data_IF_381242115159
#
_entry.id   IF_381242115159
#
_cell.length_a   1.000
_cell.length_b   1.000
_cell.length_c   1.000
_cell.angle_alpha   90.00
_cell.angle_beta   90.00
_cell.angle_gamma   90.00
#
_symmetry.space_group_name_H-M   'P 1'
#
loop_
_entity.id
_entity.type
_entity.pdbx_description
1 polymer ?
#
# COMPACT_ATOMS: atom_id res chain seq x y z
N UNK A 1 -20.58 1.57 -26.13
CA UNK A 1 -20.38 1.91 -24.94
C UNK A 1 -20.27 3.55 -25.96
N UNK A 2 -20.17 4.26 -25.30
CA UNK A 2 -19.59 6.11 -25.87
C UNK A 2 -18.20 6.14 -25.63
N UNK A 3 -17.62 6.18 -27.02
CA UNK A 3 -16.35 6.39 -26.53
C UNK A 3 -15.94 7.47 -25.94
N UNK A 4 -15.17 7.16 -24.50
CA UNK A 4 -15.05 8.02 -24.16
C UNK A 4 -13.91 9.17 -24.38
N UNK A 5 -13.92 9.96 -25.19
CA UNK A 5 -12.94 11.02 -25.84
C UNK A 5 -11.79 11.74 -25.16
N UNK A 6 -12.23 11.60 -23.36
CA UNK A 6 -11.58 12.53 -22.21
C UNK A 6 -10.25 12.84 -23.02
N UNK A 7 -9.59 11.60 -22.70
CA UNK A 7 -8.01 11.22 -23.15
C UNK A 7 -7.14 11.03 -24.29
N UNK A 8 -8.17 11.18 -25.61
CA UNK A 8 -7.77 11.15 -26.57
C UNK A 8 -7.19 11.93 -27.36
N UNK A 9 -5.66 12.04 -27.69
CA UNK A 9 -4.47 12.66 -27.96
C UNK A 9 -3.88 13.52 -26.41
N UNK A 10 -4.66 13.26 -25.31
CA UNK A 10 -4.08 14.02 -24.31
C UNK A 10 -2.71 13.51 -23.70
N UNK A 11 -1.94 14.35 -23.61
CA UNK A 11 -0.90 14.21 -23.26
C UNK A 11 -0.60 13.52 -21.15
N UNK A 12 -0.52 13.31 -20.51
CA UNK A 12 -0.53 12.66 -18.70
C UNK A 12 0.93 12.29 -18.58
N UNK A 13 1.62 12.56 -17.57
CA UNK A 13 2.39 11.63 -16.65
C UNK A 13 2.47 10.50 -16.08
N UNK A 14 2.98 9.01 -16.80
CA UNK A 14 2.46 7.98 -16.18
C UNK A 14 3.88 7.72 -15.49
N UNK A 15 3.50 6.98 -14.59
CA UNK A 15 4.32 6.35 -13.52
C UNK A 15 5.75 5.57 -13.85
N UNK A 16 6.72 5.26 -13.78
CA UNK A 16 7.51 4.65 -13.99
C UNK A 16 8.04 4.07 -12.75
N UNK A 17 7.18 3.14 -12.84
CA UNK A 17 6.86 2.13 -11.36
C UNK A 17 8.29 1.20 -10.69
N UNK A 18 9.24 1.22 -11.71
CA UNK A 18 10.07 0.97 -11.58
C UNK A 18 11.60 1.42 -10.67
N UNK A 19 11.16 3.02 -11.16
CA UNK A 19 12.40 3.75 -10.16
C UNK A 19 11.39 4.45 -8.93
N UNK A 20 10.53 3.22 -8.49
CA UNK A 20 9.74 3.61 -6.81
C UNK A 20 11.10 2.85 -6.06
N UNK A 21 11.05 2.97 -5.23
CA UNK A 21 11.74 2.71 -3.43
C UNK A 21 10.77 2.09 -2.78
N UNK A 22 10.87 0.72 -1.52
CA UNK A 22 9.87 1.23 -0.28
C UNK A 22 10.78 2.23 0.33
N UNK A 23 9.62 2.92 0.99
CA UNK A 23 9.52 4.09 1.42
C UNK A 23 9.54 5.24 1.21
N UNK A 24 9.64 5.38 -0.25
CA UNK A 24 9.24 6.67 -1.14
C UNK A 24 7.64 7.27 -0.33
N UNK A 25 7.43 8.21 -0.48
CA UNK A 25 6.45 9.51 0.05
C UNK A 25 5.66 9.77 -1.65
N UNK A 26 4.47 9.76 -1.52
CA UNK A 26 4.33 10.35 -2.67
C UNK A 26 2.88 11.80 -1.84
N UNK A 27 3.12 12.64 -2.10
CA UNK A 27 1.64 13.62 -1.92
C UNK A 27 1.04 14.36 -2.99
N UNK A 28 -0.38 14.05 -2.60
CA UNK A 28 -1.05 14.36 -3.92
C UNK A 28 -2.37 15.56 -3.87
N UNK A 29 -2.46 16.02 -4.35
CA UNK A 29 -3.66 17.22 -4.43
C UNK A 29 -4.26 16.73 -5.76
N UNK A 30 -5.63 16.31 -5.35
CA UNK A 30 -6.95 16.23 -6.06
C UNK A 30 -7.44 17.03 -6.96
N UNK A 31 -7.03 17.83 -8.16
CA UNK A 31 -7.74 18.64 -8.70
C UNK A 31 -8.97 18.45 -9.89
N UNK A 32 -8.53 17.16 -10.24
CA UNK A 32 -8.91 16.52 -11.56
C UNK A 32 -10.09 16.08 -11.14
N UNK A 33 -10.92 15.84 -10.22
CA UNK A 33 -11.98 14.73 -9.52
C UNK A 33 -13.54 15.05 -10.47
N UNK A 34 -14.49 14.53 -10.54
CA UNK A 34 -15.53 15.00 -10.66
C UNK A 34 -16.33 15.44 -9.70
N UNK A 35 -15.89 15.10 -8.06
CA UNK A 35 -16.66 15.51 -7.31
C UNK A 35 -16.06 16.82 -6.81
N UNK A 36 -16.90 18.27 -6.58
CA UNK A 36 -16.87 19.19 -6.28
C UNK A 36 -16.56 19.12 -5.23
N UNK A 37 -17.24 17.54 -4.20
CA UNK A 37 -16.83 18.26 -2.72
C UNK A 37 -15.77 17.88 -2.03
N UNK A 38 -14.91 16.81 -2.57
CA UNK A 38 -13.68 15.98 -2.90
C UNK A 38 -12.83 17.29 -3.57
N UNK A 39 -13.34 18.27 -4.06
CA UNK A 39 -12.03 19.22 -4.77
C UNK A 39 -11.74 20.57 -3.66
N UNK A 40 -13.51 20.57 -2.92
CA UNK A 40 -13.27 21.42 -1.54
C UNK A 40 -12.26 21.23 -0.69
N UNK A 41 -12.41 19.90 -0.24
CA UNK A 41 -12.04 19.45 1.10
C UNK A 41 -10.59 18.93 0.57
N UNK A 42 -9.81 19.02 -0.71
CA UNK A 42 -8.26 19.15 -0.63
C UNK A 42 -7.87 20.17 -0.79
N UNK A 43 -8.48 21.11 -1.37
CA UNK A 43 -8.35 22.78 -1.30
C UNK A 43 -8.14 23.34 0.04
N UNK A 44 -8.93 22.93 1.16
CA UNK A 44 -9.36 23.46 2.37
C UNK A 44 -7.84 22.77 3.11
N UNK A 45 -7.50 21.24 2.79
CA UNK A 45 -6.74 20.81 3.85
C UNK A 45 -4.92 21.48 3.06
N UNK A 46 -4.87 21.68 2.49
CA UNK A 46 -4.05 21.95 1.77
C UNK A 46 -3.88 23.97 2.02
N UNK A 47 -4.54 24.66 1.67
CA UNK A 47 -5.00 26.12 2.55
C UNK A 47 -4.65 26.15 4.22
N UNK A 48 -4.88 25.24 4.82
CA UNK A 48 -5.11 25.30 6.59
C UNK A 48 -3.99 24.63 6.75
N UNK A 49 -3.03 23.54 6.37
CA UNK A 49 -1.86 22.98 6.38
C UNK A 49 -0.54 23.83 5.99
N UNK A 50 -0.94 24.86 5.12
CA UNK A 50 0.25 25.48 4.63
C UNK A 50 1.02 25.37 3.77
N UNK A 51 0.58 23.69 2.77
CA UNK A 51 1.66 23.53 1.39
C UNK A 51 -0.08 23.20 0.62
N UNK A 52 0.87 23.00 -0.26
CA UNK A 52 0.26 22.36 -1.49
C UNK A 52 -0.45 20.92 -1.76
N UNK A 53 -0.09 19.97 -0.78
CA UNK A 53 -0.36 18.61 -1.04
C UNK A 53 -2.03 18.59 0.46
N UNK A 54 -3.03 17.97 -0.19
CA UNK A 54 -3.96 17.05 1.09
C UNK A 54 -4.00 16.24 1.30
N UNK A 55 -3.28 14.94 0.66
CA UNK A 55 -3.25 13.40 1.09
C UNK A 55 -1.41 13.37 0.55
N UNK A 56 -1.11 11.83 1.84
CA UNK A 56 0.34 11.48 1.76
C UNK A 56 0.07 9.91 1.47
N UNK A 57 0.70 9.49 1.27
CA UNK A 57 1.12 7.87 0.73
C UNK A 57 2.04 7.25 0.67
N UNK A 58 3.00 5.98 1.04
CA UNK A 58 4.04 5.63 1.17
C UNK A 58 4.13 3.95 0.41
N UNK A 59 5.49 4.27 -0.50
CA UNK A 59 5.90 2.92 -1.48
C UNK A 59 5.97 1.50 -0.01
N UNK A 60 5.14 0.75 0.12
CA UNK A 60 5.17 -0.67 0.68
C UNK A 60 6.32 -1.60 0.08
N UNK A 61 5.93 -1.81 -1.07
CA UNK A 61 6.40 -2.53 -2.31
C UNK A 61 6.15 -2.28 -3.06
N UNK A 62 7.01 -1.56 -4.28
CA UNK A 62 6.54 -1.88 -5.62
C UNK A 62 5.90 -2.63 -6.40
N UNK A 63 4.81 -1.94 -7.33
CA UNK A 63 4.44 -1.10 -7.09
C UNK A 63 3.23 -0.35 -6.13
N UNK A 64 2.62 -1.18 -4.93
CA UNK A 64 1.38 -1.24 -3.54
C UNK A 64 2.42 -0.21 -2.96
N UNK A 65 1.69 1.05 -2.61
CA UNK A 65 1.17 1.88 -1.66
C UNK A 65 0.68 1.51 -1.07
N UNK A 66 0.46 2.14 0.05
CA UNK A 66 -0.32 2.33 1.34
C UNK A 66 -1.04 3.58 1.73
N UNK A 67 -2.15 3.37 1.95
CA UNK A 67 -2.51 4.87 1.84
C UNK A 67 -4.43 4.58 2.66
N UNK A 68 -4.63 5.73 3.47
CA UNK A 68 -5.24 5.94 4.51
C UNK A 68 -6.36 7.17 3.82
N UNK A 69 -7.75 6.42 3.58
CA UNK A 69 -8.53 6.93 2.91
C UNK A 69 -10.21 6.65 3.99
N UNK A 70 -11.29 7.22 3.52
CA UNK A 70 -12.35 7.49 4.35
C UNK A 70 -12.52 5.91 4.70
N UNK A 71 -12.84 4.83 4.41
CA UNK A 71 -13.09 3.61 4.49
C UNK A 71 -11.52 2.81 5.13
N UNK A 72 -10.57 3.52 5.34
CA UNK A 72 -9.45 3.38 6.32
C UNK A 72 -7.88 2.97 5.73
N UNK A 73 -7.17 2.38 6.28
CA UNK A 73 -5.91 2.39 5.80
C UNK A 73 -5.66 1.26 4.50
N UNK A 74 -5.49 1.18 3.26
CA UNK A 74 -5.41 0.18 2.15
C UNK A 74 -4.55 0.42 1.41
N UNK A 75 -4.59 -0.80 0.45
CA UNK A 75 -3.42 -0.81 -0.74
C UNK A 75 -3.61 -0.48 -1.84
N UNK A 76 -3.02 0.46 -2.69
CA UNK A 76 -3.39 1.03 -3.69
C UNK A 76 -2.09 0.68 -4.90
N UNK A 77 -2.64 0.11 -6.30
CA UNK A 77 -1.12 -0.57 -7.12
C UNK A 77 -0.85 0.53 -7.97
N UNK A 78 0.24 1.39 -8.44
CA UNK A 78 0.51 2.19 -9.09
C UNK A 78 0.65 2.03 -10.32
N UNK A 79 0.83 0.42 -10.66
CA UNK A 79 0.70 -0.02 -11.83
C UNK A 79 0.39 0.65 -13.09
N UNK A 80 -1.06 1.13 -12.63
CA UNK A 80 -2.21 1.58 -13.74
C UNK A 80 -2.28 2.93 -13.55
N UNK A 81 -1.51 3.74 -13.05
CA UNK A 81 -1.80 5.48 -12.37
C UNK A 81 -0.73 5.98 -13.55
N UNK A 82 -1.22 7.68 -13.13
CA UNK A 82 -1.47 8.39 -14.03
C UNK A 82 -1.06 10.04 -13.22
N UNK A 83 -0.66 11.15 -13.43
CA UNK A 83 -1.44 12.62 -13.40
C UNK A 83 -1.59 13.28 -14.38
N UNK A 84 -2.17 14.45 -14.23
CA UNK A 84 -2.62 15.48 -15.43
C UNK A 84 -1.39 16.11 -15.11
N UNK A 85 -0.92 16.49 -14.21
CA UNK A 85 -0.40 17.89 -13.80
C UNK A 85 1.32 17.11 -12.65
N UNK A 86 2.13 17.82 -12.85
CA UNK A 86 3.28 17.38 -11.45
C UNK A 86 3.20 18.35 -10.71
N UNK A 87 2.65 19.65 -10.79
CA UNK A 87 2.58 20.91 -9.91
C UNK A 87 1.47 19.90 -8.53
N UNK A 88 0.69 19.25 -8.91
CA UNK A 88 -0.38 18.36 -7.99
C UNK A 88 0.12 17.16 -7.07
N UNK A 89 1.41 16.15 -7.63
CA UNK A 89 1.75 15.52 -7.55
C UNK A 89 3.20 15.57 -6.89
N UNK A 90 3.93 15.68 -5.70
CA UNK A 90 5.27 15.32 -5.18
C UNK A 90 5.46 14.09 -4.94
N UNK A 91 7.06 13.54 -5.94
CA UNK A 91 7.64 12.42 -4.63
C UNK A 91 8.88 12.68 -3.65
N UNK A 92 9.17 12.03 -2.97
CA UNK A 92 10.08 12.17 -1.52
C UNK A 92 10.57 11.13 -1.64
N UNK A 93 11.46 10.44 -1.26
CA UNK A 93 12.91 10.02 -1.03
C UNK A 93 13.68 10.59 -0.18
N UNK A 94 13.32 9.23 0.90
CA UNK A 94 14.30 9.66 2.35
C UNK A 94 15.59 9.41 2.02
N UNK A 95 16.49 9.72 2.44
CA UNK A 95 18.14 10.04 2.16
C UNK A 95 18.99 8.55 2.54
N UNK A 96 17.99 7.69 3.96
CA UNK A 96 18.62 6.43 4.67
C UNK A 96 17.92 5.61 4.00
N UNK A 97 18.75 4.58 2.82
CA UNK A 97 17.42 3.75 2.69
C UNK A 97 17.11 2.64 3.40
N UNK A 98 17.99 2.40 4.33
CA UNK A 98 17.70 1.37 5.63
C UNK A 98 15.99 1.60 6.45
N UNK A 99 16.28 3.21 6.95
CA UNK A 99 15.23 3.92 7.32
C UNK A 99 13.99 3.90 6.36
N UNK A 100 14.15 4.04 4.91
CA UNK A 100 12.98 3.98 4.30
C UNK A 100 12.40 2.84 4.03
N UNK A 101 13.03 1.63 4.13
CA UNK A 101 12.62 0.94 3.90
C UNK A 101 12.24 -0.21 5.06
N UNK A 102 12.43 0.17 6.50
CA UNK A 102 11.90 -0.09 7.60
C UNK A 102 10.52 0.84 7.81
N UNK A 103 10.56 1.81 6.94
CA UNK A 103 9.58 2.76 7.55
C UNK A 103 8.29 2.05 6.30
N UNK A 104 8.71 1.75 4.97
CA UNK A 104 7.64 0.57 4.64
C UNK A 104 7.31 -0.34 5.52
N UNK A 105 8.16 -1.66 5.91
CA UNK A 105 7.78 -2.51 6.75
C UNK A 105 6.61 -2.51 8.05
N UNK A 106 6.86 -0.68 8.37
CA UNK A 106 6.09 -0.45 9.11
C UNK A 106 4.35 -0.10 8.50
N UNK A 107 4.57 0.90 7.56
CA UNK A 107 3.79 1.13 7.39
C UNK A 107 2.23 -0.20 6.70
N UNK A 108 2.66 -1.56 6.53
CA UNK A 108 2.16 -2.39 6.38
C UNK A 108 1.30 -3.00 7.81
N UNK A 109 1.88 -3.06 8.72
CA UNK A 109 1.02 -2.76 10.20
C UNK A 109 -0.22 -1.95 10.48
N UNK A 110 -0.49 -0.90 9.59
CA UNK A 110 -1.48 -0.04 9.25
C UNK A 110 -3.14 -0.46 9.14
N UNK A 111 -2.60 -1.45 8.02
CA UNK A 111 -3.38 -2.35 7.18
C UNK A 111 -4.61 -2.51 7.65
N UNK A 112 -5.68 -2.21 7.20
CA UNK A 112 -7.07 -2.27 7.72
C UNK A 112 -7.71 -1.47 9.45
N UNK A 113 -6.74 -0.62 9.55
CA UNK A 113 -6.95 0.44 10.47
C UNK A 113 -7.86 1.23 10.07
N UNK A 114 -8.98 1.85 10.93
CA UNK A 114 -9.65 2.93 10.40
C UNK A 114 -8.86 3.89 10.37
N UNK A 115 -10.17 5.01 9.35
CA UNK A 115 -9.53 6.46 9.08
C UNK A 115 -10.40 7.40 10.19
N UNK A 116 -9.79 8.55 10.56
CA UNK A 116 -10.03 9.44 11.67
C UNK A 116 -10.20 10.60 10.96
N UNK A 117 -10.83 10.51 10.48
CA UNK A 117 -11.71 12.44 10.31
C UNK A 117 -11.71 13.23 11.40
N UNK A 118 -11.87 13.01 13.24
CA UNK A 118 -11.54 13.68 14.17
C UNK A 118 -9.77 14.21 14.33
N UNK A 119 -9.66 13.32 14.00
CA UNK A 119 -7.88 13.33 14.38
C UNK A 119 -6.90 14.27 13.19
N UNK A 120 -7.88 13.96 11.67
CA UNK A 120 -7.12 14.63 10.32
C UNK A 120 -7.66 15.87 10.53
N UNK A 121 -9.14 16.03 11.14
CA UNK A 121 -8.93 18.18 11.61
C UNK A 121 -8.21 18.46 12.44
N UNK A 122 -7.95 17.40 13.63
CA UNK A 122 -7.46 18.58 14.41
C UNK A 122 -5.91 18.50 13.97
N UNK A 123 -5.31 17.77 13.38
CA UNK A 123 -3.98 17.79 13.24
C UNK A 123 -3.99 18.85 12.09
N UNK A 124 -4.82 19.45 11.39
CA UNK A 124 -5.10 20.65 10.82
C UNK A 124 -5.44 21.79 11.10
N UNK A 125 -6.23 21.97 12.31
CA UNK A 125 -7.02 22.59 13.25
C UNK A 125 -5.39 23.63 14.10
N UNK A 126 -4.48 22.72 14.97
CA UNK A 126 -3.67 22.45 15.71
C UNK A 126 -4.82 22.56 17.23
N UNK A 127 -5.36 21.86 17.41
CA UNK A 127 -6.32 21.66 18.74
C UNK A 127 -6.45 20.49 19.27
N UNK A 128 -5.96 20.64 20.45
CA UNK A 128 -5.86 19.66 20.89
C UNK A 128 -7.84 18.98 21.47
N UNK A 129 -7.46 17.89 21.45
CA UNK A 129 -8.81 16.78 21.20
C UNK A 129 -8.39 15.48 22.15
N UNK A 130 -9.47 14.95 22.91
CA UNK A 130 -9.40 13.78 23.52
C UNK A 130 -9.84 12.80 22.37
N UNK A 131 -8.44 11.74 22.29
CA UNK A 131 -8.60 10.87 21.07
C UNK A 131 -9.33 9.22 21.82
N UNK A 132 -9.92 9.22 23.44
CA UNK A 132 -9.53 7.52 24.07
C UNK A 132 -10.44 6.92 22.99
N UNK A 133 -11.53 7.13 22.20
CA UNK A 133 -12.56 6.30 21.51
C UNK A 133 -12.41 6.08 20.22
N UNK A 134 -11.16 6.67 19.67
CA UNK A 134 -10.80 6.54 18.22
C UNK A 134 -9.23 5.88 18.46
N UNK A 135 -9.97 4.73 17.52
CA UNK A 135 -8.59 3.86 17.31
C UNK A 135 -7.80 4.18 16.15
N UNK A 136 -8.97 5.20 15.13
CA UNK A 136 -8.24 5.53 13.34
C UNK A 136 -7.08 6.15 13.46
N UNK A 137 -6.36 6.65 12.03
CA UNK A 137 -5.51 7.06 12.00
C UNK A 137 -6.15 7.85 10.67
N UNK A 138 -4.59 8.85 9.98
CA UNK A 138 -5.46 9.30 8.71
C UNK A 138 -3.55 9.28 8.06
N UNK A 139 -3.89 10.07 6.65
CA UNK A 139 -2.83 9.64 5.93
C UNK A 139 -1.35 10.60 6.52
N UNK A 140 -1.68 11.33 6.66
CA UNK A 140 0.14 11.87 7.43
C UNK A 140 0.52 10.93 8.39
N UNK A 141 -0.37 11.15 9.31
CA UNK A 141 0.02 10.36 10.76
C UNK A 141 0.46 9.15 10.67
N UNK A 142 0.03 8.19 9.24
CA UNK A 142 0.42 6.53 9.60
C UNK A 142 1.63 6.45 9.21
N UNK A 143 2.13 7.25 8.00
CA UNK A 143 3.04 7.55 7.63
C UNK A 143 4.32 7.92 8.13
N UNK A 144 3.76 9.33 8.93
CA UNK A 144 4.94 9.58 10.16
C UNK A 144 4.85 8.90 11.54
N UNK A 145 4.17 8.13 11.85
CA UNK A 145 4.47 7.11 12.38
C UNK A 145 4.98 5.67 11.85
N UNK A 146 5.30 5.63 11.03
CA UNK A 146 5.78 4.73 10.39
C UNK A 146 7.55 5.18 10.29
N UNK A 147 7.73 6.42 10.09
CA UNK A 147 8.67 7.09 9.86
C UNK A 147 10.09 6.53 11.33
N UNK A 148 9.03 7.17 12.24
CA UNK A 148 9.23 7.35 13.75
C UNK A 148 9.72 5.74 14.41
N UNK A 149 9.03 4.94 13.90
CA UNK A 149 9.18 3.57 14.28
C UNK A 149 10.56 3.21 13.67
N UNK A 150 10.66 3.37 12.50
CA UNK A 150 11.82 3.15 11.65
C UNK A 150 13.30 3.65 12.00
N UNK A 151 13.08 4.68 13.26
CA UNK A 151 13.89 5.73 13.64
C UNK A 151 14.61 7.15 13.32
N UNK A 152 13.78 7.29 12.09
CA UNK A 152 13.97 8.73 11.68
C UNK A 152 13.77 9.83 12.47
N UNK A 153 15.03 10.57 12.91
CA UNK A 153 15.37 11.33 13.63
C UNK A 153 14.07 12.56 13.61
N UNK A 154 14.38 12.75 11.92
CA UNK A 154 13.22 14.31 11.82
C UNK A 154 12.13 14.09 12.33
N UNK A 155 11.32 12.55 12.92
CA UNK A 155 9.87 12.39 13.32
C UNK A 155 10.06 12.64 14.56
N UNK A 156 11.33 12.68 15.88
CA UNK A 156 11.40 12.49 16.94
C UNK A 156 10.96 13.66 17.87
N UNK A 157 10.25 13.81 18.69
CA UNK A 157 9.68 15.00 19.72
C UNK A 157 8.23 15.69 19.19
N UNK A 158 7.98 15.22 17.80
CA UNK A 158 6.59 15.49 17.47
C UNK A 158 5.28 14.28 17.57
N UNK A 159 4.40 14.68 17.58
CA UNK A 159 3.39 13.59 17.90
C UNK A 159 2.79 13.14 16.26
N UNK A 160 2.82 11.65 15.59
CA UNK A 160 2.56 11.28 14.24
C UNK A 160 1.24 12.07 14.18
N UNK A 161 0.47 12.26 15.10
CA UNK A 161 -0.92 12.94 14.65
C UNK A 161 -0.84 14.57 14.64
N UNK A 162 0.27 15.23 14.66
CA UNK A 162 0.43 16.62 14.39
C UNK A 162 0.73 16.95 12.80
N UNK A 163 1.23 15.76 12.26
CA UNK A 163 2.12 15.89 11.02
C UNK A 163 0.35 15.79 9.94
N UNK A 164 0.72 16.88 8.95
CA UNK A 164 -0.27 16.96 7.71
C UNK A 164 0.83 16.58 6.40
N UNK A 165 0.19 16.86 5.30
CA UNK A 165 0.97 16.50 4.06
C UNK A 165 2.02 17.86 4.32
N UNK A 166 1.69 18.98 4.33
CA UNK A 166 2.39 20.27 4.24
C UNK A 166 4.07 20.23 4.89
N UNK A 167 4.01 19.16 6.22
CA UNK A 167 4.58 18.71 6.92
C UNK A 167 5.82 17.77 6.32
N UNK A 168 5.42 17.22 5.52
CA UNK A 168 6.29 16.15 4.64
C UNK A 168 7.01 16.86 3.47
N UNK A 169 6.31 18.20 2.96
CA UNK A 169 7.42 18.95 1.86
C UNK A 169 8.18 19.89 2.40
N UNK A 170 8.26 20.52 4.07
CA UNK A 170 9.24 20.57 4.74
C UNK A 170 10.15 20.07 5.56
N UNK A 171 9.71 18.61 6.06
CA UNK A 171 10.68 17.89 7.13
C UNK A 171 12.15 17.81 5.98
N UNK A 172 12.99 17.47 7.26
CA UNK A 172 14.54 17.14 6.46
C UNK A 172 14.60 16.04 6.02
N UNK A 173 15.51 15.48 5.34
CA UNK A 173 15.57 14.44 4.99
C UNK A 173 15.37 13.75 4.28
N UNK A 174 14.54 14.06 3.10
CA UNK A 174 13.69 14.17 1.83
C UNK A 174 14.55 14.39 0.76
N UNK A 175 14.22 13.82 -0.26
CA UNK A 175 14.61 14.60 -1.83
C UNK A 175 13.52 14.64 -2.81
N UNK A 176 13.22 15.19 -3.45
CA UNK A 176 12.70 15.11 -4.29
C UNK A 176 12.85 14.38 -5.51
N UNK A 177 11.94 13.65 -6.04
CA UNK A 177 12.46 12.45 -6.98
C UNK A 177 11.26 12.76 -8.10
N UNK A 178 10.37 13.46 -7.82
CA UNK A 178 9.04 13.34 -9.17
C UNK A 178 9.62 13.87 -10.63
N UNK A 179 10.66 13.92 -11.03
CA UNK A 179 10.45 14.17 -12.51
C UNK A 179 11.80 12.60 -12.52
N UNK A 180 11.91 11.92 -11.92
CA UNK A 180 12.50 10.75 -12.33
C UNK A 180 11.61 9.62 -12.32
N UNK A 181 10.32 9.42 -11.75
CA UNK A 181 9.67 8.64 -11.70
C UNK A 181 8.14 8.60 -12.40
N UNK A 182 8.08 9.96 -13.21
CA UNK A 182 7.23 10.20 -13.99
C UNK A 182 8.09 10.12 -15.74
N UNK A 183 7.19 10.03 -16.57
CA UNK A 183 7.40 10.24 -17.54
C UNK A 183 6.28 11.13 -18.46
N UNK A 184 6.45 11.87 -19.23
CA UNK A 184 4.92 12.60 -19.97
C UNK A 184 5.45 12.15 -21.17
N UNK A 185 3.30 11.56 -21.49
CA UNK A 185 3.31 10.62 -22.24
C UNK A 185 1.65 10.83 -23.12
N UNK A 186 1.10 10.50 -24.31
CA UNK A 186 -0.13 9.86 -24.41
C UNK A 186 -0.56 8.82 -23.25
N UNK A 187 -1.71 9.61 -23.37
CA UNK A 187 -2.64 9.28 -22.37
C UNK A 187 -3.23 7.40 -22.91
N UNK A 188 -3.12 6.61 -22.26
CA UNK A 188 -3.03 4.70 -22.54
C UNK A 188 -4.66 5.08 -23.08
N UNK A 189 -5.51 4.05 -23.83
CA UNK A 189 -6.73 4.13 -23.75
C UNK A 189 -7.46 3.72 -22.99
N UNK A 190 -7.07 3.04 -22.28
CA UNK A 190 -7.39 2.54 -20.50
C UNK A 190 -7.11 3.38 -19.73
N UNK A 191 -6.80 4.91 -19.73
CA UNK A 191 -6.61 6.26 -18.61
C UNK A 191 -7.86 6.20 -17.71
N UNK A 192 -8.81 5.99 -17.91
CA UNK A 192 -10.28 6.37 -17.55
C UNK A 192 -10.69 5.10 -16.85
N UNK A 193 -9.80 3.83 -16.69
CA UNK A 193 -10.02 2.49 -15.35
C UNK A 193 -8.37 2.83 -14.79
N UNK A 194 -7.56 3.94 -15.26
CA UNK A 194 -6.43 3.22 -14.34
C UNK A 194 -6.95 5.12 -13.32
N UNK A 195 -6.27 4.63 -12.07
CA UNK A 195 -6.02 6.17 -10.96
C UNK A 195 -5.29 6.81 -11.11
N UNK A 196 -5.99 8.08 -11.39
CA UNK A 196 -5.52 9.72 -11.34
C UNK A 196 -4.89 9.83 -9.82
N UNK A 197 -3.73 10.16 -9.94
CA UNK A 197 -3.34 10.44 -9.12
C UNK A 197 -3.50 11.37 -8.28
N UNK A 198 -3.85 12.62 -9.14
CA UNK A 198 -4.40 13.92 -9.12
C UNK A 198 -5.68 14.55 -9.05
N UNK A 199 -6.50 12.80 -9.01
CA UNK A 199 -7.95 12.80 -9.51
C UNK A 199 -8.84 12.02 -9.15
N UNK A 200 -9.87 11.09 -9.51
CA UNK A 200 -10.14 10.26 -9.24
C UNK A 200 -9.31 9.00 -9.37
N UNK A 201 -9.54 8.32 -8.46
CA UNK A 201 -8.93 6.73 -8.02
C UNK A 201 -9.89 5.71 -8.50
N UNK A 202 -9.36 4.61 -9.55
CA UNK A 202 -9.69 3.63 -10.13
C UNK A 202 -9.81 2.51 -8.89
N UNK A 203 -11.58 1.80 -8.80
CA UNK A 203 -11.25 0.91 -7.72
C UNK A 203 -10.18 -0.43 -8.15
N UNK A 204 -9.63 -0.57 -7.36
CA UNK A 204 -8.93 -1.64 -6.50
C UNK A 204 -9.39 -2.61 -6.09
N UNK A 205 -9.18 -4.06 -6.62
CA UNK A 205 -9.93 -4.94 -5.99
C UNK A 205 -9.06 -5.29 -4.84
N UNK A 206 -8.28 -4.73 -4.15
CA UNK A 206 -7.67 -4.59 -2.92
C UNK A 206 -7.95 -3.45 -1.97
N UNK A 207 -9.13 -2.71 -2.90
CA UNK A 207 -10.18 -1.81 -1.82
C UNK A 207 -10.69 -2.79 -1.22
N UNK A 208 -11.28 -4.17 -1.33
CA UNK A 208 -11.71 -4.57 0.26
C UNK A 208 -10.97 -5.15 0.92
N UNK A 209 -10.11 -5.03 0.66
CA UNK A 209 -8.25 -6.12 1.74
C UNK A 209 -8.46 -5.59 3.24
N UNK A 210 -9.09 -3.81 2.84
CA UNK A 210 -9.11 -2.91 4.47
C UNK A 210 -10.20 -3.48 5.33
N UNK A 211 -10.85 -3.83 4.57
CA UNK A 211 -12.60 -4.35 5.05
C UNK A 211 -12.66 -5.37 5.51
N UNK A 212 -11.50 -6.44 5.11
CA UNK A 212 -11.58 -7.78 5.32
C UNK A 212 -10.48 -7.68 6.57
N UNK A 213 -9.42 -7.47 6.32
CA UNK A 213 -8.68 -7.44 7.40
C UNK A 213 -9.09 -6.64 8.83
N UNK A 214 -9.81 -5.68 8.83
CA UNK A 214 -10.18 -5.17 9.87
C UNK A 214 -11.47 -6.25 10.82
N UNK A 215 -12.42 -6.96 9.87
CA UNK A 215 -13.10 -7.66 9.85
C UNK A 215 -12.44 -9.14 10.87
N UNK A 216 -11.37 -9.49 10.32
CA UNK A 216 -10.77 -10.39 10.87
C UNK A 216 -10.22 -10.06 12.46
N UNK A 217 -9.41 -8.69 12.60
CA UNK A 217 -9.41 -8.18 13.79
C UNK A 217 -10.76 -8.17 15.00
N UNK A 218 -11.79 -7.41 14.62
CA UNK A 218 -13.10 -7.25 15.17
C UNK A 218 -13.23 -9.03 15.38
N UNK A 219 -13.21 -10.03 14.66
CA UNK A 219 -13.44 -11.05 15.19
C UNK A 219 -13.17 -11.71 16.02
N UNK A 220 -11.87 -10.94 16.82
CA UNK A 220 -11.39 -12.21 17.70
C UNK A 220 -10.98 -10.73 18.69
N UNK A 221 -12.11 -9.78 18.89
CA UNK A 221 -12.02 -8.72 20.02
C UNK A 221 -11.68 -9.13 21.13
N UNK A 222 -12.48 -10.09 21.29
CA UNK A 222 -12.53 -10.66 22.58
C UNK A 222 -11.55 -11.66 23.12
N UNK A 223 -10.73 -11.78 22.11
CA UNK A 223 -9.97 -13.25 22.86
C UNK A 223 -8.31 -12.12 23.04
N UNK A 224 -8.42 -10.99 22.06
CA UNK A 224 -7.30 -10.10 22.24
C UNK A 224 -7.56 -9.42 23.77
N UNK A 225 -9.08 -8.96 23.75
CA UNK A 225 -9.21 -8.16 25.35
C UNK A 225 -8.75 -9.15 26.68
N UNK A 226 -8.93 -10.27 26.72
CA UNK A 226 -9.02 -11.40 27.65
C UNK A 226 -7.51 -11.49 27.93
N UNK A 227 -6.97 -11.24 26.66
CA UNK A 227 -5.22 -11.72 26.96
C UNK A 227 -4.48 -10.39 26.96
N UNK A 228 -4.94 -8.85 26.95
CA UNK A 228 -4.41 -7.37 27.10
C UNK A 228 -5.23 -6.75 28.23
N UNK A 229 -6.04 -8.38 29.40
CA UNK A 229 -6.57 -7.27 30.59
C UNK A 229 -5.48 -6.77 31.72
N UNK A 230 -4.39 -7.35 31.54
CA UNK A 230 -3.76 -7.14 32.66
C UNK A 230 -2.91 -5.39 32.58
N UNK A 231 -2.95 -4.86 31.18
CA UNK A 231 -2.50 -3.54 31.05
C UNK A 231 -1.36 -2.92 31.05
N UNK A 232 -0.47 -4.54 30.72
CA UNK A 232 1.05 -4.26 30.41
C UNK A 232 1.71 -4.04 28.88
N UNK A 233 1.07 -4.84 28.31
CA UNK A 233 0.93 -4.51 27.08
C UNK A 233 0.02 -3.96 25.96
N UNK A 234 0.33 -3.20 24.68
CA UNK A 234 -0.59 -2.53 24.18
C UNK A 234 -1.18 -3.40 23.04
N UNK A 235 -2.73 -3.52 23.01
CA UNK A 235 -3.72 -4.14 22.75
C UNK A 235 -3.39 -3.96 21.06
N UNK A 236 -3.30 -5.26 20.34
CA UNK A 236 -2.77 -5.18 18.58
C UNK A 236 -4.31 -4.43 18.25
N UNK A 237 -4.15 -3.62 17.29
CA UNK A 237 -5.63 -2.96 16.48
C UNK A 237 -5.35 -2.97 15.30
N UNK A 238 -4.93 -4.05 14.69
CA UNK A 238 -4.37 -4.32 13.26
C UNK A 238 -4.32 -5.86 12.82
N UNK A 239 -4.36 -5.98 11.65
CA UNK A 239 -4.53 -7.87 11.00
C UNK A 239 -3.15 -8.07 11.54
N UNK A 240 -2.11 -7.23 10.81
CA UNK A 240 -0.81 -7.46 10.83
C UNK A 240 -0.15 -7.36 12.44
N UNK A 241 -0.46 -6.85 13.22
CA UNK A 241 -0.02 -5.99 14.62
C UNK A 241 -0.52 -7.76 15.02
N UNK A 242 -1.60 -8.35 14.89
CA UNK A 242 -1.80 -9.02 15.83
C UNK A 242 -1.22 -10.72 15.45
N UNK A 243 -1.05 -10.38 13.84
CA UNK A 243 0.05 -11.99 13.44
C UNK A 243 1.26 -11.28 14.24
N UNK A 244 1.82 -10.32 14.15
CA UNK A 244 3.37 -10.68 14.14
C UNK A 244 3.69 -10.50 16.30
N UNK A 245 2.13 -10.14 16.67
CA UNK A 245 2.47 -10.58 18.17
C UNK A 245 2.24 -12.13 18.52
N UNK A 246 1.31 -12.93 17.80
CA UNK A 246 1.12 -14.62 17.53
C UNK A 246 2.93 -14.92 17.27
N UNK A 247 3.01 -14.68 16.42
CA UNK A 247 4.47 -15.26 15.71
C UNK A 247 5.72 -14.64 16.82
N UNK A 248 5.87 -13.61 17.34
CA UNK A 248 6.64 -13.63 18.21
C UNK A 248 6.36 -13.92 19.61
N UNK A 249 4.96 -14.24 20.17
CA UNK A 249 4.52 -15.14 21.41
C UNK A 249 5.16 -16.74 21.17
N UNK A 250 5.06 -16.92 19.92
CA UNK A 250 4.97 -18.52 19.50
C UNK A 250 7.20 -18.41 19.55
N UNK A 251 7.47 -17.75 18.94
CA UNK A 251 9.21 -17.96 18.93
C UNK A 251 9.82 -17.44 20.39
N UNK A 252 9.19 -17.46 21.00
CA UNK A 252 10.04 -16.87 22.67
C UNK A 252 10.13 -17.58 23.09
N UNK A 253 8.48 -18.60 22.73
CA UNK A 253 8.67 -19.69 23.91
C UNK A 253 8.85 -19.31 25.62
N UNK A 254 7.85 -17.76 25.11
CA UNK A 254 6.91 -17.87 26.79
C UNK A 254 6.20 -18.78 26.89
N UNK A 255 6.38 -19.55 28.26
CA UNK A 255 5.48 -20.54 28.43
C UNK A 255 4.28 -20.37 29.35
N UNK A 256 4.06 -21.37 29.62
CA UNK A 256 2.90 -22.40 28.88
C UNK A 256 2.12 -21.48 27.57
N UNK A 257 2.21 -22.01 26.27
CA UNK A 257 1.01 -21.74 25.59
C UNK A 257 -0.62 -21.45 26.54
N UNK A 258 -0.61 -20.11 27.00
CA UNK A 258 -1.79 -19.85 27.47
C UNK A 258 -3.12 -20.36 26.53
N UNK A 259 -3.99 -20.59 27.36
CA UNK A 259 -5.33 -21.14 26.35
C UNK A 259 -6.01 -20.04 25.82
N UNK A 260 -6.21 -19.15 26.44
CA UNK A 260 -5.93 -18.01 25.36
C UNK A 260 -5.10 -17.43 24.33
N UNK A 261 -3.94 -17.44 23.96
CA UNK A 261 -3.23 -17.41 22.89
C UNK A 261 -3.57 -18.24 22.00
N UNK A 262 -3.64 -19.61 22.39
CA UNK A 262 -4.01 -20.46 21.42
C UNK A 262 -5.36 -20.65 20.62
N UNK A 263 -6.41 -20.39 21.85
CA UNK A 263 -7.91 -19.91 21.37
C UNK A 263 -8.03 -18.41 20.47
N UNK A 264 -6.57 -17.38 20.64
CA UNK A 264 -6.45 -16.12 20.25
C UNK A 264 -6.15 -16.90 18.33
N UNK A 265 -5.15 -17.42 18.82
CA UNK A 265 -4.84 -17.85 17.01
C UNK A 265 -5.30 -19.13 16.43
N UNK A 266 -5.79 -20.33 16.58
CA UNK A 266 -7.28 -20.73 16.56
C UNK A 266 -8.19 -19.91 15.67
N UNK A 267 -9.04 -19.22 16.54
CA UNK A 267 -9.96 -18.42 15.84
C UNK A 267 -9.48 -17.20 14.64
N UNK A 268 -8.14 -16.96 14.91
CA UNK A 268 -7.68 -16.16 13.83
C UNK A 268 -7.65 -17.16 12.24
N UNK A 269 -7.14 -18.05 12.83
CA UNK A 269 -6.83 -19.25 11.95
C UNK A 269 -8.13 -19.64 11.17
N UNK A 270 -9.14 -19.43 11.71
CA UNK A 270 -10.47 -20.20 11.38
C UNK A 270 -11.50 -18.66 10.52
N UNK A 271 -11.11 -17.41 11.02
CA UNK A 271 -11.16 -16.62 9.92
C UNK A 271 -10.36 -16.77 8.72
N UNK A 272 -9.21 -16.60 8.58
CA UNK A 272 -8.54 -16.53 7.17
C UNK A 272 -8.92 -17.99 6.85
N UNK A 273 -9.49 -18.92 6.92
CA UNK A 273 -9.85 -19.97 6.33
C UNK A 273 -11.06 -20.24 5.76
N UNK A 274 -12.01 -19.31 5.86
CA UNK A 274 -13.22 -18.94 5.46
C UNK A 274 -13.24 -18.90 3.84
N UNK A 275 -12.27 -18.55 3.16
CA UNK A 275 -11.80 -18.72 1.66
C UNK A 275 -12.02 -17.20 1.02
N UNK A 276 -12.64 -16.12 1.68
CA UNK A 276 -12.83 -14.75 1.83
C UNK A 276 -11.40 -13.99 1.21
N UNK A 277 -10.27 -14.43 1.60
CA UNK A 277 -9.18 -14.10 1.88
C UNK A 277 -8.30 -14.47 -0.12
N UNK A 278 -8.33 -16.23 0.35
CA UNK A 278 -8.50 -16.76 -1.06
C UNK A 278 -8.58 -15.79 -2.52
N UNK A 279 -9.93 -15.58 -2.25
CA UNK A 279 -10.93 -15.15 -3.24
C UNK A 279 -10.59 -13.95 -3.37
N UNK A 280 -10.06 -12.71 -2.50
CA UNK A 280 -9.41 -11.45 -2.51
C UNK A 280 -8.59 -12.09 -3.60
N UNK A 281 -6.94 -12.46 -2.82
CA UNK A 281 -6.33 -12.65 -3.56
C UNK A 281 -6.00 -13.17 -5.38
N UNK A 282 -7.01 -14.16 -5.13
CA UNK A 282 -7.66 -14.72 -6.65
C UNK A 282 -8.24 -13.65 -7.80
N UNK A 283 -8.96 -13.01 -7.03
CA UNK A 283 -9.74 -11.37 -7.68
C UNK A 283 -8.49 -10.22 -8.15
N UNK A 284 -7.34 -9.96 -7.36
CA UNK A 284 -6.01 -9.36 -7.20
C UNK A 284 -5.90 -9.71 -8.05
N UNK A 285 -5.33 -11.28 -8.71
CA UNK A 285 -4.50 -11.81 -9.78
C UNK A 285 -5.55 -11.75 -10.93
N UNK A 286 -6.39 -12.13 -10.89
CA UNK A 286 -7.48 -11.98 -12.25
C UNK A 286 -7.32 -10.46 -12.78
N UNK A 287 -7.34 -9.28 -11.91
CA UNK A 287 -7.25 -7.78 -12.60
C UNK A 287 -6.23 -8.08 -14.07
N UNK A 288 -5.11 -8.70 -13.74
CA UNK A 288 -3.99 -8.72 -14.13
C UNK A 288 -3.92 -8.91 -15.36
N UNK A 289 -4.75 -10.40 -15.64
CA UNK A 289 -4.50 -11.49 -16.12
C UNK A 289 -5.20 -11.09 -17.58
N UNK A 290 -6.06 -10.04 -17.83
CA UNK A 290 -6.34 -10.11 -19.42
C UNK A 290 -5.26 -9.29 -19.89
N UNK A 291 -4.68 -7.97 -19.39
CA UNK A 291 -3.49 -7.29 -19.85
C UNK A 291 -2.17 -8.37 -20.22
N UNK A 292 -2.03 -9.12 -19.77
CA UNK A 292 -0.92 -10.16 -19.90
C UNK A 292 -1.37 -10.97 -21.09
N UNK A 293 -2.74 -11.48 -20.97
CA UNK A 293 -2.75 -12.57 -22.26
C UNK A 293 -2.90 -12.02 -23.54
N UNK A 294 -3.62 -10.19 -23.22
CA UNK A 294 -3.18 -9.41 -24.73
C UNK A 294 -1.86 -9.48 -25.24
N UNK A 295 -0.76 -9.26 -24.18
CA UNK A 295 0.76 -9.14 -25.01
C UNK A 295 0.87 -10.38 -24.94
N UNK A 296 0.67 -11.20 -24.34
CA UNK A 296 1.09 -12.64 -24.96
C UNK A 296 0.65 -13.11 -26.10
N UNK A 297 -0.59 -12.58 -26.71
CA UNK A 297 -1.40 -12.87 -28.17
C UNK A 297 -0.17 -11.72 -29.25
N UNK A 298 -0.65 -10.63 -29.23
CA UNK A 298 0.29 -9.59 -29.92
C UNK A 298 1.67 -9.97 -29.98
N UNK A 299 2.28 -10.15 -28.92
CA UNK A 299 3.46 -10.65 -29.27
C UNK A 299 3.88 -11.67 -30.44
N UNK A 300 2.78 -12.39 -30.81
CA UNK A 300 3.16 -13.35 -32.36
C UNK A 300 2.57 -12.61 -33.42
N UNK A 301 2.11 -11.02 -33.67
CA UNK A 301 2.06 -9.94 -34.47
C UNK A 301 3.50 -9.64 -35.48
N UNK A 302 3.13 -9.65 -36.22
CA UNK A 302 4.89 -9.12 -37.00
C UNK A 302 4.69 -7.39 -36.31
N UNK A 303 3.51 -7.10 -36.16
CA UNK A 303 3.78 -5.52 -35.41
C UNK A 303 3.42 -5.36 -34.16
N UNK A 304 3.77 -5.64 -33.08
CA UNK A 304 2.85 -6.13 -31.74
C UNK A 304 2.75 -4.53 -31.12
N UNK A 305 1.34 -4.34 -31.11
CA UNK A 305 1.13 -3.12 -30.50
C UNK A 305 0.87 -3.45 -28.98
N UNK A 306 2.13 -2.79 -28.60
CA UNK A 306 2.54 -2.54 -27.11
C UNK A 306 3.99 -2.18 -26.88
N UNK A 307 4.25 -1.40 -26.24
CA UNK A 307 5.31 -0.44 -25.86
C UNK A 307 6.11 -1.70 -24.83
N UNK A 308 7.52 -1.57 -25.65
CA UNK A 308 8.16 -2.95 -24.96
C UNK A 308 9.46 -2.54 -23.66
N UNK A 309 9.20 -1.09 -23.65
CA UNK A 309 9.97 -0.77 -22.55
C UNK A 309 9.30 -0.70 -21.40
N UNK A 310 7.96 -0.72 -21.27
CA UNK A 310 6.81 -0.54 -20.52
C UNK A 310 7.01 -1.97 -20.33
N UNK A 311 7.04 -2.62 -20.82
CA UNK A 311 7.50 -4.73 -20.18
C UNK A 311 8.36 -4.68 -19.60
N UNK A 312 9.51 -4.31 -20.45
CA UNK A 312 10.87 -4.59 -19.56
C UNK A 312 10.63 -3.79 -17.50
N UNK A 313 10.11 -2.55 -17.71
CA UNK A 313 9.58 -2.09 -16.34
C UNK A 313 9.18 -2.93 -15.63
N UNK A 314 7.80 -3.35 -16.11
CA UNK A 314 7.05 -4.45 -15.69
C UNK A 314 7.24 -5.93 -15.13
N UNK A 315 8.46 -6.30 -15.96
CA UNK A 315 9.17 -7.62 -15.63
C UNK A 315 9.71 -7.19 -14.40
N UNK A 316 11.00 -6.26 -14.30
CA UNK A 316 11.77 -5.61 -13.80
C UNK A 316 11.00 -4.95 -12.37
N UNK A 317 9.88 -4.81 -12.13
CA UNK A 317 9.40 -4.26 -10.92
C UNK A 317 8.79 -5.66 -10.61
N UNK A 318 8.11 -6.63 -11.29
CA UNK A 318 7.76 -7.83 -10.60
C UNK A 318 8.84 -8.88 -9.85
N UNK A 319 10.34 -8.88 -10.85
CA UNK A 319 11.14 -9.47 -10.31
C UNK A 319 11.83 -8.80 -8.82
N UNK A 320 11.80 -7.56 -8.87
CA UNK A 320 11.83 -6.87 -7.43
C UNK A 320 10.61 -7.57 -6.61
N UNK A 321 9.70 -7.31 -6.42
CA UNK A 321 8.52 -8.11 -5.74
C UNK A 321 8.82 -9.52 -5.24
N UNK A 322 9.30 -10.24 -6.11
CA UNK A 322 9.67 -11.85 -5.58
C UNK A 322 10.97 -11.81 -5.05
N UNK A 323 11.85 -11.18 -5.11
CA UNK A 323 12.88 -10.95 -3.95
C UNK A 323 12.73 -10.42 -2.93
N UNK A 324 11.61 -9.16 -3.08
CA UNK A 324 11.83 -8.59 -1.83
C UNK A 324 10.84 -9.44 -0.92
N UNK A 325 9.60 -10.14 -0.95
CA UNK A 325 8.67 -11.07 -0.74
C UNK A 325 9.22 -11.98 -0.05
N UNK A 326 10.14 -12.45 -1.24
CA UNK A 326 11.14 -14.16 -1.06
C UNK A 326 11.97 -13.55 0.21
N UNK A 327 12.87 -12.73 0.31
CA UNK A 327 13.54 -11.76 1.35
C UNK A 327 12.88 -12.07 3.18
N UNK A 328 11.93 -11.51 3.05
CA UNK A 328 11.13 -11.35 3.76
C UNK A 328 10.17 -12.64 4.56
N UNK A 329 10.11 -13.51 3.61
CA UNK A 329 9.39 -14.79 4.13
C UNK A 329 10.60 -16.10 4.12
N UNK A 330 12.24 -15.21 3.45
CA UNK A 330 13.14 -16.34 3.91
C UNK A 330 13.74 -16.83 5.38
N UNK A 331 13.59 -15.31 6.16
CA UNK A 331 13.95 -15.58 7.57
C UNK A 331 12.76 -15.94 8.18
N UNK A 332 11.19 -15.93 7.90
CA UNK A 332 10.37 -16.72 9.00
C UNK A 332 10.38 -18.07 8.16
N UNK A 333 10.51 -18.19 7.00
CA UNK A 333 9.70 -19.93 6.68
C UNK A 333 11.06 -20.99 7.12
N UNK A 334 12.23 -20.49 7.56
CA UNK A 334 13.18 -21.45 8.09
C UNK A 334 12.96 -22.08 9.50
N UNK A 335 11.82 -21.61 10.24
CA UNK A 335 11.34 -22.18 10.86
C UNK A 335 9.55 -22.12 11.10
N UNK A 336 9.27 -23.71 10.81
CA UNK A 336 7.69 -23.87 11.21
C UNK A 336 7.27 -22.62 12.43
N UNK A 337 6.81 -22.33 12.23
CA UNK A 337 5.72 -21.75 13.60
C UNK A 337 4.78 -21.90 14.03
N UNK A 338 4.49 -22.28 15.58
CA UNK A 338 3.63 -23.00 16.47
C UNK A 338 2.06 -22.70 16.19
N UNK A 339 2.37 -21.25 15.23
CA UNK A 339 0.84 -19.97 15.26
C UNK A 339 0.43 -21.12 14.02
N UNK A 340 -1.05 -21.23 14.12
CA UNK A 340 -1.69 -21.61 12.68
C UNK A 340 -1.83 -20.62 12.30
N UNK A 341 -2.11 -19.28 12.38
CA UNK A 341 -2.37 -18.05 11.54
C UNK A 341 -1.31 -17.75 11.26
N UNK A 342 -0.01 -17.41 11.33
CA UNK A 342 0.91 -17.29 10.93
C UNK A 342 1.48 -18.29 9.71
N UNK A 343 1.39 -19.33 9.88
CA UNK A 343 1.52 -20.66 8.94
C UNK A 343 0.64 -19.98 7.66
N UNK A 344 -0.88 -20.01 7.99
CA UNK A 344 -1.53 -19.76 6.64
C UNK A 344 -1.48 -18.38 5.92
N UNK A 345 -0.89 -17.42 6.71
CA UNK A 345 -0.02 -16.33 6.10
C UNK A 345 0.88 -16.43 5.13
N UNK A 346 2.09 -16.92 5.93
CA UNK A 346 2.83 -17.87 4.66
C UNK A 346 2.36 -18.68 3.47
N UNK A 347 1.70 -19.17 3.65
CA UNK A 347 1.45 -20.05 2.65
C UNK A 347 0.15 -19.05 1.55
N UNK A 348 -0.08 -18.43 2.24
CA UNK A 348 -0.87 -17.01 0.92
C UNK A 348 0.34 -16.54 0.41
N UNK A 349 1.38 -15.84 1.23
CA UNK A 349 2.19 -15.33 0.68
C UNK A 349 3.26 -16.09 -0.43
N UNK A 350 3.23 -17.13 0.01
CA UNK A 350 4.16 -17.95 -0.70
C UNK A 350 3.12 -18.41 -2.29
N UNK A 351 1.42 -18.32 -2.33
CA UNK A 351 1.14 -18.61 -3.43
C UNK A 351 1.49 -17.43 -4.57
N UNK A 352 1.19 -15.99 -3.53
CA UNK A 352 0.76 -15.04 -4.40
C UNK A 352 2.20 -15.08 -5.29
N UNK A 353 3.63 -14.94 -4.34
CA UNK A 353 5.19 -15.28 -4.74
C UNK A 353 4.91 -16.45 -6.39
N UNK A 354 4.52 -17.22 -6.04
CA UNK A 354 4.07 -18.30 -7.27
C UNK A 354 3.48 -17.60 -8.33
N UNK A 355 2.37 -16.92 -7.97
CA UNK A 355 1.98 -16.50 -9.50
C UNK A 355 2.79 -14.98 -10.02
N UNK A 356 3.38 -14.03 -9.39
CA UNK A 356 4.53 -13.05 -9.70
C UNK A 356 5.37 -13.99 -10.50
N UNK A 357 5.68 -15.21 -10.13
CA UNK A 357 6.67 -15.74 -10.95
C UNK A 357 6.57 -16.01 -12.40
N UNK A 358 4.85 -16.58 -12.55
CA UNK A 358 4.35 -17.20 -13.46
C UNK A 358 4.31 -15.98 -14.46
N UNK A 359 3.88 -14.73 -13.98
CA UNK A 359 4.07 -13.59 -14.71
C UNK A 359 5.25 -13.24 -15.31
N UNK A 360 6.14 -12.93 -14.32
CA UNK A 360 7.92 -12.74 -14.76
C UNK A 360 7.97 -13.54 -15.50
N UNK A 361 7.74 -15.31 -15.95
CA UNK A 361 8.24 -15.60 -17.07
C UNK A 361 7.64 -15.77 -18.14
N UNK A 362 5.84 -15.14 -18.42
CA UNK A 362 5.20 -14.82 -19.66
C UNK A 362 5.91 -13.69 -19.85
N UNK A 363 6.35 -12.83 -19.23
CA UNK A 363 7.04 -11.03 -19.05
C UNK A 363 8.17 -11.82 -20.22
N UNK A 364 8.79 -12.66 -19.69
CA UNK A 364 10.56 -13.22 -20.19
C UNK A 364 10.14 -13.50 -21.44
N UNK A 365 9.20 -14.63 -21.96
CA UNK A 365 8.91 -15.42 -23.17
C UNK A 365 8.18 -14.28 -23.85
N UNK A 366 7.69 -13.03 -23.74
CA UNK A 366 6.94 -12.21 -24.49
C UNK A 366 8.38 -11.20 -24.84
N UNK A 367 8.92 -11.29 -24.00
CA UNK A 367 10.35 -10.21 -24.49
C UNK A 367 11.50 -10.67 -25.36
N UNK A 368 11.75 -12.24 -25.26
CA UNK A 368 12.59 -12.88 -25.77
C UNK A 368 12.04 -13.13 -27.27
N UNK A 369 10.72 -12.91 -27.52
CA UNK A 369 9.85 -13.48 -28.60
C UNK A 369 10.33 -12.38 -29.61
N UNK A 370 9.69 -11.00 -29.03
CA UNK A 370 9.72 -9.89 -29.89
C UNK A 370 11.58 -9.67 -29.88
N UNK A 371 12.28 -9.45 -29.27
CA UNK A 371 14.04 -9.38 -29.50
C UNK A 371 14.54 -9.99 -30.54
N UNK A 372 14.03 -11.29 -30.56
CA UNK A 372 14.74 -12.39 -31.99
C UNK A 372 14.50 -12.02 -32.82
N UNK A 373 12.90 -11.43 -33.52
CA UNK A 373 12.80 -10.70 -34.40
C UNK A 373 13.32 -9.32 -35.18
#
# INVERSE_FOLDING_TARGET
>A
MPESQTYDGVYVYLTNVAAFRPGDVVLTQNRHTRSAAALREAELIAARSGGDFSHVLICAETPAFIEALADGVGAVTFQASFCHDLENVQVLRYHNEDIARTAADWAVHFHGQRYSVRKARSAISGTDVDFRDDDGTFCSAFVAEAYLNAGAREFEGTSALKYTPASFERIGGFQVITPTVFERDLAPLNAETMTALDGDRASSPARDQRVLYRNFIESVATDLDALFSSGDESRPQTFYKCLEYLRRSFQHGHGPQSEDLTRLDDHLHEAMTDGRLDLMFKEISAKDEPAIQRIIIESFERDPDFDLQDLRRMREATLKQIEERSAALGSASQRASASKSWNRWLQLSLNVIRQLELRNFALGEVLSRVEAC
#
